data_IF_002743317236
#
_entry.id   IF_002743317236
#
_cell.length_a   1.000
_cell.length_b   1.000
_cell.length_c   1.000
_cell.angle_alpha   90.00
_cell.angle_beta   90.00
_cell.angle_gamma   90.00
#
_symmetry.space_group_name_H-M   'P 1'
#
loop_
_entity.id
_entity.type
_entity.pdbx_description
1 polymer ?
#
# COMPACT_ATOMS: atom_id res chain seq x y z
N UNK A 1 -12.71 12.04 -11.11
CA UNK A 1 -12.17 10.34 -11.59
C UNK A 1 -11.16 10.42 -10.89
N UNK A 2 -10.50 9.46 -10.43
CA UNK A 2 -8.78 9.04 -10.19
C UNK A 2 -8.07 9.19 -11.83
N UNK A 3 -6.98 9.68 -11.67
CA UNK A 3 -6.46 8.97 -13.38
C UNK A 3 -6.35 7.81 -13.57
N UNK A 4 -6.33 6.68 -12.71
CA UNK A 4 -6.20 5.12 -12.80
C UNK A 4 -7.60 4.83 -13.28
N UNK A 5 -8.40 5.38 -12.84
CA UNK A 5 -9.78 4.49 -12.96
C UNK A 5 -10.46 5.05 -15.04
N UNK A 6 -9.83 6.01 -14.87
CA UNK A 6 -9.54 6.79 -16.66
C UNK A 6 -8.72 5.34 -17.45
N UNK A 7 -7.89 4.94 -17.25
CA UNK A 7 -7.16 3.74 -17.96
C UNK A 7 -8.31 2.61 -18.07
N UNK A 8 -9.28 2.45 -17.20
CA UNK A 8 -10.36 0.92 -18.08
C UNK A 8 -9.41 -0.29 -16.73
N UNK A 9 -8.06 0.03 -16.65
CA UNK A 9 -7.26 -1.38 -15.55
C UNK A 9 -8.13 -1.68 -14.26
N UNK A 10 -8.14 -2.90 -14.13
CA UNK A 10 -8.54 -3.19 -12.31
C UNK A 10 -7.29 -2.94 -11.80
N UNK A 11 -7.53 -2.02 -10.60
CA UNK A 11 -6.02 -1.82 -10.06
C UNK A 11 -5.59 -3.05 -8.31
N UNK A 12 -4.72 -3.13 -8.54
CA UNK A 12 -4.17 -3.97 -6.92
C UNK A 12 -3.72 -2.85 -6.49
N UNK A 13 -4.64 -2.62 -4.73
CA UNK A 13 -3.64 -1.60 -4.67
C UNK A 13 -2.48 -1.98 -3.70
N UNK A 14 -1.13 -1.12 -3.62
CA UNK A 14 0.01 -1.85 -3.25
C UNK A 14 -0.35 -1.68 -1.54
N UNK A 15 0.01 -2.97 -0.71
CA UNK A 15 0.19 -2.92 0.67
C UNK A 15 1.45 -2.65 1.34
N UNK A 16 2.47 -2.46 0.83
CA UNK A 16 3.46 -1.16 1.20
C UNK A 16 3.02 0.13 1.44
N UNK A 17 2.32 0.73 -0.01
CA UNK A 17 1.73 1.98 -0.47
C UNK A 17 0.99 2.22 0.90
N UNK A 18 -0.17 1.45 0.60
CA UNK A 18 -1.36 1.64 1.85
C UNK A 18 -0.55 1.70 3.45
N UNK A 19 0.45 0.66 3.94
CA UNK A 19 0.83 1.10 5.19
C UNK A 19 1.78 2.15 5.67
N UNK A 20 1.96 2.55 4.32
CA UNK A 20 3.15 3.75 4.36
C UNK A 20 2.05 4.92 4.75
N UNK A 21 0.80 5.19 3.85
CA UNK A 21 -0.18 6.02 3.81
C UNK A 21 -0.81 5.78 5.54
N UNK A 22 -1.25 4.99 6.00
CA UNK A 22 -1.67 5.07 6.93
C UNK A 22 -0.34 5.65 8.36
N UNK A 23 0.71 5.11 8.03
CA UNK A 23 1.95 6.02 9.04
C UNK A 23 1.79 7.53 8.93
N UNK A 24 1.86 8.25 7.51
CA UNK A 24 1.31 9.10 7.42
C UNK A 24 -0.02 9.83 7.89
N UNK A 25 -1.15 9.25 7.64
CA UNK A 25 -1.96 9.87 8.26
C UNK A 25 -2.32 10.07 9.73
N UNK A 26 -1.40 8.86 10.01
CA UNK A 26 -1.19 8.94 11.96
C UNK A 26 -0.83 9.95 12.56
N UNK A 27 0.61 9.94 11.47
CA UNK A 27 1.78 11.26 12.07
C UNK A 27 1.06 12.60 11.83
N UNK A 28 0.53 12.72 11.05
CA UNK A 28 -0.65 14.40 10.35
C UNK A 28 -1.64 14.40 11.48
N UNK A 29 -2.52 13.25 11.81
CA UNK A 29 -3.67 13.62 12.80
C UNK A 29 -2.69 14.46 14.04
N UNK A 30 -1.09 13.39 14.66
CA UNK A 30 -1.35 13.82 15.86
C UNK A 30 -0.66 14.87 16.25
N UNK A 31 -0.15 15.58 14.69
CA UNK A 31 0.63 17.33 14.27
C UNK A 31 -0.36 18.06 14.44
N UNK A 32 -1.51 17.53 13.84
CA UNK A 32 -2.43 18.89 13.05
C UNK A 32 -3.84 19.19 14.50
N UNK A 33 -3.62 17.61 15.53
CA UNK A 33 -4.08 18.45 16.90
C UNK A 33 -3.44 18.32 18.08
N UNK A 34 -1.80 19.01 17.87
CA UNK A 34 -1.09 18.90 18.66
C UNK A 34 -0.53 17.96 19.96
N UNK A 35 -1.05 17.00 19.68
CA UNK A 35 -0.84 15.51 20.66
C UNK A 35 0.50 15.06 20.91
N UNK A 36 1.09 14.24 21.89
CA UNK A 36 1.82 14.22 22.37
C UNK A 36 2.67 13.31 21.27
N UNK A 37 3.84 12.58 20.70
CA UNK A 37 4.52 11.89 19.63
C UNK A 37 4.46 10.36 20.11
N UNK A 38 4.21 9.74 21.86
CA UNK A 38 3.74 8.85 22.20
C UNK A 38 2.14 8.15 21.29
N UNK A 39 1.50 8.88 20.87
CA UNK A 39 0.54 9.03 20.30
C UNK A 39 0.46 8.19 19.44
N UNK A 40 1.48 8.55 18.63
CA UNK A 40 1.61 7.52 17.82
C UNK A 40 1.95 6.38 17.96
N UNK A 41 2.39 5.67 18.58
CA UNK A 41 2.86 4.83 19.10
C UNK A 41 1.68 4.14 19.34
N UNK A 42 0.59 4.85 20.19
CA UNK A 42 -0.48 3.83 20.64
C UNK A 42 -1.37 3.71 19.29
N UNK A 43 -1.80 4.98 18.69
CA UNK A 43 -2.39 4.93 17.53
C UNK A 43 -2.13 3.31 16.28
N UNK A 44 -0.99 3.07 16.33
CA UNK A 44 -0.20 2.32 15.13
C UNK A 44 -0.39 0.79 16.27
N UNK A 45 -0.70 0.73 17.48
CA UNK A 45 -0.53 -0.90 17.89
C UNK A 45 -2.23 -1.63 17.14
N UNK A 46 -2.79 -0.50 16.73
CA UNK A 46 -4.23 -0.88 16.03
C UNK A 46 -4.56 -1.91 14.82
N UNK A 47 -3.00 -0.93 14.13
CA UNK A 47 -2.79 -1.27 12.76
C UNK A 47 -2.49 -2.77 12.25
N UNK A 48 -1.80 -3.66 12.73
CA UNK A 48 -1.98 -5.12 12.79
C UNK A 48 -3.40 -5.72 12.44
N UNK A 49 -4.11 -5.53 13.26
CA UNK A 49 -5.71 -5.72 13.14
C UNK A 49 -6.07 -5.77 11.63
N UNK A 50 -5.58 -4.51 11.57
CA UNK A 50 -6.56 -4.06 9.80
C UNK A 50 -5.73 -4.18 8.94
N UNK A 51 -4.83 -5.00 8.93
CA UNK A 51 -3.95 -5.94 8.08
C UNK A 51 -4.07 -7.29 8.27
N UNK A 52 -4.61 -7.90 8.74
CA UNK A 52 -5.47 -9.18 8.94
C UNK A 52 -5.77 -9.52 7.39
N UNK A 53 -6.53 -8.46 6.83
CA UNK A 53 -6.91 -8.80 5.45
C UNK A 53 -5.71 -9.23 4.26
N UNK A 54 -4.82 -9.30 4.60
CA UNK A 54 -3.51 -9.55 3.76
C UNK A 54 -3.09 -11.28 3.79
N UNK A 55 -3.57 -11.63 5.15
CA UNK A 55 -3.23 -12.73 5.57
C UNK A 55 -4.24 -13.93 5.50
N UNK A 56 -5.18 -14.17 5.02
CA UNK A 56 -6.42 -14.77 4.82
C UNK A 56 -6.11 -15.07 2.69
N UNK A 57 -6.76 -16.11 2.70
CA UNK A 57 -6.79 -16.95 1.12
C UNK A 57 -8.42 -16.81 0.65
N UNK A 58 -9.40 -16.27 1.21
CA UNK A 58 -10.57 -15.79 0.02
C UNK A 58 -11.21 -14.64 0.79
N UNK A 59 -11.68 -14.16 -0.47
CA UNK A 59 -12.52 -12.93 -0.13
C UNK A 59 -13.35 -12.34 0.76
N UNK A 60 -14.11 -13.47 0.83
CA UNK A 60 -15.29 -13.78 2.15
C UNK A 60 -14.33 -13.25 3.11
N UNK A 61 -13.70 -13.96 3.77
CA UNK A 61 -13.15 -14.05 5.24
C UNK A 61 -12.43 -12.40 5.26
N UNK A 62 -11.79 -11.18 4.12
CA UNK A 62 -11.72 -10.11 3.80
C UNK A 62 -12.73 -9.26 4.40
N UNK A 63 -14.08 -9.68 3.72
CA UNK A 63 -15.25 -9.28 4.21
C UNK A 63 -15.98 -9.05 5.37
N UNK A 64 -15.41 -10.09 6.00
CA UNK A 64 -15.57 -10.35 7.08
C UNK A 64 -14.94 -10.03 8.65
N UNK A 65 -13.44 -9.49 8.39
CA UNK A 65 -12.51 -8.70 8.87
C UNK A 65 -13.33 -7.23 8.88
N UNK A 66 -13.71 -6.75 7.67
CA UNK A 66 -13.93 -5.56 7.36
C UNK A 66 -15.57 -5.52 8.09
N UNK A 67 -16.19 -6.23 8.27
CA UNK A 67 -17.80 -6.19 8.58
C UNK A 67 -17.30 -6.28 10.00
N UNK A 68 -15.98 -7.08 11.09
CA UNK A 68 -15.71 -6.92 12.17
C UNK A 68 -15.05 -6.02 12.76
N UNK A 69 -14.50 -5.15 11.90
CA UNK A 69 -13.82 -4.19 12.56
C UNK A 69 -14.95 -2.77 12.28
N UNK A 70 -15.44 -2.73 11.55
CA UNK A 70 -17.09 -1.83 11.35
C UNK A 70 -17.98 -2.07 12.80
N UNK A 71 -18.25 -3.34 13.18
CA UNK A 71 -18.72 -3.36 14.38
C UNK A 71 -18.45 -2.86 15.65
N UNK A 72 -17.53 -3.18 15.87
CA UNK A 72 -16.27 -2.26 16.91
C UNK A 72 -15.74 -0.75 16.78
N UNK A 73 -16.05 -0.32 15.53
CA UNK A 73 -15.82 0.88 15.25
C UNK A 73 -15.37 1.97 16.14
N UNK A 74 -15.93 2.23 17.37
CA UNK A 74 -15.82 2.49 18.16
C UNK A 74 -15.28 2.36 19.33
N UNK A 75 -14.37 1.25 19.46
CA UNK A 75 -13.40 1.34 20.11
C UNK A 75 -12.31 1.76 19.64
N UNK A 76 -12.11 2.19 18.62
CA UNK A 76 -10.84 2.31 18.11
C UNK A 76 -10.47 4.03 17.92
N UNK A 77 -9.28 4.84 17.92
CA UNK A 77 -9.22 5.95 18.11
C UNK A 77 -9.74 6.61 16.75
N UNK A 78 -10.49 7.84 17.06
CA UNK A 78 -10.97 8.90 15.84
C UNK A 78 -9.37 8.57 14.26
N UNK A 79 -9.13 8.82 14.20
CA UNK A 79 -8.12 8.31 13.43
C UNK A 79 -7.79 7.29 12.60
N UNK A 80 -8.04 6.04 13.47
CA UNK A 80 -7.98 4.71 12.93
C UNK A 80 -9.20 4.38 12.74
N UNK A 81 -10.76 5.22 13.11
CA UNK A 81 -11.87 5.18 12.13
C UNK A 81 -11.70 5.30 11.02
N UNK A 82 -11.36 6.34 10.79
CA UNK A 82 -10.85 7.37 9.69
C UNK A 82 -10.44 6.48 8.65
N UNK A 83 -9.48 6.17 9.29
CA UNK A 83 -8.88 4.55 8.11
C UNK A 83 -9.30 3.78 7.61
N UNK A 84 -10.38 2.88 8.86
CA UNK A 84 -10.86 2.14 8.61
C UNK A 84 -12.13 2.38 7.46
N UNK A 85 -13.00 3.51 8.03
CA UNK A 85 -14.35 4.02 7.10
C UNK A 85 -13.82 4.55 5.92
N UNK A 86 -12.60 4.99 5.34
CA UNK A 86 -12.31 6.28 4.60
C UNK A 86 -11.05 5.89 3.48
N UNK A 87 -10.04 4.38 3.79
CA UNK A 87 -9.11 4.21 3.56
C UNK A 87 -9.28 2.64 3.11
N UNK A 88 -9.73 1.62 4.16
CA UNK A 88 -9.92 0.50 3.87
C UNK A 88 -11.29 -0.13 3.46
N UNK A 89 -12.58 0.33 4.06
CA UNK A 89 -13.82 0.02 3.64
C UNK A 89 -14.30 -0.02 2.46
N UNK A 90 -14.00 0.82 2.01
CA UNK A 90 -14.26 1.35 0.47
C UNK A 90 -13.00 0.38 -0.65
N UNK A 91 -11.94 0.52 -0.11
CA UNK A 91 -10.81 -0.28 -1.24
C UNK A 91 -10.87 -1.42 -0.80
N UNK A 92 -10.94 -2.14 -0.01
CA UNK A 92 -10.80 -3.58 0.59
C UNK A 92 -10.43 -4.85 -1.10
N UNK A 93 -11.26 -4.11 -1.88
CA UNK A 93 -11.52 -5.17 -2.90
C UNK A 93 -10.51 -4.63 -4.26
N UNK A 94 -9.84 -3.66 -3.75
CA UNK A 94 -8.56 -3.19 -4.66
C UNK A 94 -7.54 -3.89 -3.55
N UNK A 95 -7.36 -3.70 -2.09
CA UNK A 95 -6.57 -3.93 -1.64
C UNK A 95 -6.31 -5.62 -1.56
N UNK A 96 -7.04 -6.41 -2.02
CA UNK A 96 -7.11 -7.89 -1.90
C UNK A 96 -7.42 -8.46 -2.90
N UNK A 97 -6.98 -7.90 -4.26
CA UNK A 97 -7.77 -8.20 -5.70
C UNK A 97 -6.72 -9.27 -6.22
N UNK A 98 -5.36 -9.62 -5.25
CA UNK A 98 -4.93 -10.78 -5.87
C UNK A 98 -5.37 -12.22 -5.55
N UNK A 99 -6.70 -12.21 -4.80
CA UNK A 99 -7.05 -13.53 -3.87
C UNK A 99 -7.73 -13.73 -4.84
N UNK A 100 -8.35 -13.09 -6.07
CA UNK A 100 -9.68 -12.95 -7.10
C UNK A 100 -8.98 -13.43 -8.26
N UNK A 101 -7.88 -13.29 -8.56
CA UNK A 101 -6.88 -13.16 -9.42
C UNK A 101 -5.58 -13.43 -9.73
N UNK A 102 -5.27 -14.51 -9.36
CA UNK A 102 -3.41 -14.86 -9.59
C UNK A 102 -2.36 -15.08 -10.12
N UNK A 103 -2.82 -14.25 -11.69
CA UNK A 103 -2.27 -13.42 -12.40
C UNK A 103 -1.66 -11.92 -11.65
N UNK A 104 -2.45 -11.49 -10.56
CA UNK A 104 -2.06 -10.57 -10.03
C UNK A 104 -1.14 -10.44 -8.62
N UNK A 105 -0.29 -10.73 -8.92
CA UNK A 105 0.82 -10.72 -7.62
C UNK A 105 1.05 -9.58 -6.31
N UNK A 106 0.76 -10.40 -5.57
CA UNK A 106 0.46 -9.27 -3.99
C UNK A 106 1.91 -7.84 -3.93
N UNK A 107 1.94 -7.17 -3.87
CA UNK A 107 3.01 -6.31 -3.81
C UNK A 107 4.05 -6.90 -3.10
N UNK A 108 5.50 -7.23 -2.87
CA UNK A 108 6.39 -8.16 -1.67
C UNK A 108 7.31 -6.47 -1.90
N UNK A 109 8.13 -6.64 -0.63
CA UNK A 109 8.76 -5.76 -0.26
C UNK A 109 10.29 -5.97 -1.17
N UNK A 110 10.28 -6.77 -1.85
CA UNK A 110 11.53 -6.94 -2.62
C UNK A 110 10.89 -6.44 -4.68
N UNK A 111 9.49 -6.01 -4.72
CA UNK A 111 9.04 -5.57 -6.05
C UNK A 111 9.48 -3.91 -5.53
N UNK A 112 8.97 -3.43 -4.22
CA UNK A 112 9.29 -2.42 -3.89
C UNK A 112 10.58 -1.91 -3.99
N UNK A 113 11.26 -2.79 -3.48
CA UNK A 113 12.78 -2.11 -3.11
C UNK A 113 13.25 -2.11 -4.68
N UNK A 114 13.10 -3.14 -5.40
CA UNK A 114 13.33 -3.06 -7.09
C UNK A 114 13.19 -1.60 -7.34
N UNK A 115 11.67 -1.68 -7.51
CA UNK A 115 11.09 -0.38 -7.99
C UNK A 115 12.09 1.13 -7.31
N UNK A 116 12.11 1.31 -6.09
CA UNK A 116 13.11 1.96 -5.38
C UNK A 116 14.92 2.48 -5.97
N UNK A 117 14.99 1.40 -5.71
CA UNK A 117 16.27 1.39 -6.71
C UNK A 117 16.51 2.14 -8.21
N UNK A 118 15.87 1.58 -8.80
CA UNK A 118 15.62 1.19 -10.40
C UNK A 118 14.95 2.93 -10.76
N UNK A 119 13.81 2.77 -10.11
CA UNK A 119 12.92 4.21 -10.37
C UNK A 119 12.55 5.17 -9.72
N UNK A 120 13.80 5.68 -8.98
CA UNK A 120 13.85 7.09 -8.42
C UNK A 120 13.18 7.89 -8.76
N UNK A 121 12.31 8.65 -8.00
CA UNK A 121 11.42 9.41 -8.21
C UNK A 121 12.10 10.76 -8.74
N UNK A 122 13.30 11.31 -8.29
CA UNK A 122 14.23 12.08 -8.78
C UNK A 122 14.82 11.58 -10.33
N UNK A 123 15.07 11.06 -10.64
CA UNK A 123 15.32 10.51 -12.02
C UNK A 123 14.53 10.88 -13.19
N UNK A 124 13.03 10.58 -12.53
CA UNK A 124 12.11 10.34 -13.39
C UNK A 124 12.29 11.56 -14.53
N UNK A 125 11.97 12.44 -13.58
CA UNK A 125 12.26 13.85 -14.71
C UNK A 125 13.11 14.46 -15.80
N UNK A 126 14.12 13.45 -15.37
CA UNK A 126 14.93 13.64 -16.57
C UNK A 126 14.70 13.09 -18.03
N UNK A 127 13.83 12.00 -17.86
CA UNK A 127 13.62 11.39 -18.94
C UNK A 127 12.50 11.97 -20.20
N UNK A 128 12.96 11.91 -20.92
CA UNK A 128 12.51 12.78 -22.11
C UNK A 128 11.11 12.30 -23.13
N UNK A 129 11.50 10.82 -22.37
CA UNK A 129 10.36 9.61 -23.78
C UNK A 129 10.14 8.85 -22.45
N UNK A 130 8.70 7.95 -23.12
CA UNK A 130 9.00 6.48 -22.61
C UNK A 130 9.93 5.71 -22.72
N UNK A 131 10.17 5.80 -24.30
CA UNK A 131 11.35 4.52 -24.50
C UNK A 131 12.23 4.84 -23.57
N UNK A 132 13.27 6.29 -23.46
CA UNK A 132 14.44 6.66 -22.70
C UNK A 132 13.87 5.64 -21.43
N UNK A 133 13.26 5.92 -20.63
CA UNK A 133 12.95 5.55 -19.20
C UNK A 133 12.75 4.59 -19.44
N UNK A 134 12.37 3.39 -19.95
CA UNK A 134 12.59 1.70 -20.00
C UNK A 134 13.36 1.29 -20.19
N UNK A 135 14.50 1.91 -21.36
CA UNK A 135 16.02 1.41 -21.45
C UNK A 135 16.73 1.85 -20.87
N UNK A 136 17.11 2.73 -20.17
CA UNK A 136 17.85 3.26 -18.64
C UNK A 136 17.04 2.32 -17.35
N UNK A 137 15.88 1.92 -17.16
CA UNK A 137 15.00 0.85 -16.75
C UNK A 137 15.19 -0.74 -16.17
N UNK A 138 15.32 -1.20 -17.90
CA UNK A 138 16.33 -2.83 -18.38
C UNK A 138 17.34 -2.30 -17.70
N UNK A 139 18.36 -1.93 -18.46
CA UNK A 139 20.04 -1.69 -18.32
C UNK A 139 19.91 -1.65 -16.68
N UNK A 140 19.47 -0.85 -15.62
CA UNK A 140 19.45 -0.78 -14.83
C UNK A 140 19.20 -2.56 -13.51
N UNK A 141 17.92 -2.41 -14.16
CA UNK A 141 17.83 -3.79 -13.95
C UNK A 141 18.59 -5.56 -14.20
N UNK A 142 19.05 -5.41 -15.25
CA UNK A 142 20.27 -6.10 -15.65
C UNK A 142 21.03 -5.65 -14.52
N UNK A 143 21.40 -4.98 -14.69
CA UNK A 143 22.65 -4.94 -13.54
C UNK A 143 22.22 -5.10 -12.11
N UNK A 144 21.00 -4.94 -11.76
CA UNK A 144 20.65 -6.18 -10.00
C UNK A 144 20.43 -6.46 -10.14
N UNK A 145 19.67 -7.42 -11.80
CA UNK A 145 20.03 -8.76 -11.35
C UNK A 145 21.18 -9.55 -11.11
N UNK A 146 22.35 -8.99 -12.00
CA UNK A 146 24.06 -9.10 -12.05
C UNK A 146 24.71 -9.37 -10.49
N UNK A 147 23.94 -8.40 -9.69
CA UNK A 147 24.44 -8.43 -8.50
C UNK A 147 23.40 -9.20 -7.34
N UNK A 148 22.57 -9.42 -7.34
CA UNK A 148 21.58 -10.26 -6.67
C UNK A 148 21.65 -11.54 -7.11
N UNK A 149 22.10 -12.08 -8.44
CA UNK A 149 22.47 -13.72 -8.26
C UNK A 149 22.84 -14.13 -7.43
N UNK A 150 22.63 -14.99 -6.89
CA UNK A 150 23.33 -16.16 -6.09
C UNK A 150 23.24 -17.15 -6.99
N UNK A 151 25.05 -17.14 -6.62
CA UNK A 151 25.90 -18.41 -7.38
C UNK A 151 25.83 -19.33 -6.10
#
# INVERSE_FOLDING_TARGET
MSPINALGFKHQFCKFHFKQNNNKIIRKYVKDNNLPIEKIKECKKFLPELYEIYEVETQTEVEKIVKNLKKKINEFPEVIQYIINEKLAPYFKNLTYFLENTKIESTSNIIERIFEDLAQKHVKKYYKTLNGFLSRFNLKLKRWDERNAIY
#
